data_IF_561221534806
#
_entry.id   IF_561221534806
#
_cell.length_a   1.000
_cell.length_b   1.000
_cell.length_c   1.000
_cell.angle_alpha   90.00
_cell.angle_beta   90.00
_cell.angle_gamma   90.00
#
_symmetry.space_group_name_H-M   'P 1'
#
loop_
_entity.id
_entity.type
_entity.pdbx_description
1 polymer ?
#
# COMPACT_ATOMS: atom_id res chain seq x y z
N UNK A 1 -16.24 59.16 -0.39
CA UNK A 1 -15.32 58.00 -1.14
C UNK A 1 -14.30 57.51 -0.22
N UNK A 2 -14.42 56.32 0.54
CA UNK A 2 -13.44 56.25 1.35
C UNK A 2 -13.51 54.49 0.93
N UNK A 3 -12.51 54.31 0.82
CA UNK A 3 -12.25 52.66 0.07
C UNK A 3 -11.57 51.38 1.10
N UNK A 4 -12.81 50.88 1.54
CA UNK A 4 -11.99 49.55 2.22
C UNK A 4 -11.02 48.74 1.44
N UNK A 5 -9.98 48.54 1.84
CA UNK A 5 -9.18 47.39 0.97
C UNK A 5 -7.87 47.46 2.37
N UNK A 6 -8.60 47.42 3.57
CA UNK A 6 -7.25 46.59 4.10
C UNK A 6 -7.50 44.98 5.00
N UNK A 7 -7.70 44.76 3.68
CA UNK A 7 -7.71 42.83 3.90
C UNK A 7 -6.10 42.67 3.54
N UNK A 8 -5.28 42.88 4.48
CA UNK A 8 -3.77 42.09 4.30
C UNK A 8 -4.57 40.63 4.39
N UNK A 9 -4.61 40.08 3.47
CA UNK A 9 -4.89 38.56 3.26
C UNK A 9 -3.26 38.01 3.64
N UNK A 10 -3.19 37.54 4.78
CA UNK A 10 -2.51 36.92 5.58
C UNK A 10 -1.63 35.99 4.37
N UNK A 11 -0.35 36.08 3.75
CA UNK A 11 0.91 35.30 2.90
C UNK A 11 0.76 33.58 4.39
N UNK A 12 0.08 32.66 3.29
CA UNK A 12 0.63 31.22 3.96
C UNK A 12 1.81 31.04 4.22
N UNK A 13 3.07 31.98 4.39
CA UNK A 13 4.18 30.96 4.83
C UNK A 13 4.71 32.67 5.07
N UNK A 14 4.30 32.94 6.85
CA UNK A 14 5.33 33.77 7.76
C UNK A 14 5.33 33.53 8.69
N UNK A 15 4.84 31.77 8.83
CA UNK A 15 5.71 31.08 10.25
C UNK A 15 6.62 30.16 8.99
N UNK A 16 8.23 30.69 9.66
CA UNK A 16 9.31 29.75 9.87
C UNK A 16 8.53 28.04 10.62
N UNK A 17 8.98 27.35 9.69
CA UNK A 17 8.45 25.88 10.61
C UNK A 17 8.75 25.65 11.44
N UNK A 18 8.25 25.27 12.34
CA UNK A 18 8.19 25.16 13.67
C UNK A 18 9.56 23.62 13.79
N UNK A 19 10.64 23.93 14.04
CA UNK A 19 11.61 22.73 13.78
C UNK A 19 10.98 21.65 14.91
N UNK A 20 9.97 21.93 15.93
CA UNK A 20 9.28 20.77 16.43
C UNK A 20 8.05 20.41 16.00
N UNK A 21 7.55 21.02 14.99
CA UNK A 21 6.20 20.11 14.32
C UNK A 21 6.09 19.26 14.05
N UNK A 22 5.63 18.50 14.35
CA UNK A 22 5.61 16.77 14.49
C UNK A 22 4.67 16.89 12.94
N UNK A 23 4.60 17.53 12.24
CA UNK A 23 3.64 17.76 10.70
C UNK A 23 4.53 17.96 9.58
N UNK A 24 5.96 18.27 10.00
CA UNK A 24 6.70 18.89 9.38
C UNK A 24 7.50 17.60 8.72
N UNK A 25 7.51 17.42 7.48
CA UNK A 25 8.40 16.29 6.24
C UNK A 25 9.41 16.23 7.23
N UNK A 26 10.61 16.76 7.54
CA UNK A 26 12.01 17.01 8.15
C UNK A 26 12.21 16.51 9.00
N UNK A 27 11.02 16.63 10.33
CA UNK A 27 10.23 15.96 11.62
C UNK A 27 10.17 14.07 11.27
N UNK A 28 9.24 14.18 10.03
CA UNK A 28 9.13 12.59 9.55
C UNK A 28 9.72 11.57 9.32
N UNK A 29 10.10 10.59 9.79
CA UNK A 29 10.85 9.27 9.46
C UNK A 29 10.89 9.50 8.07
N UNK A 30 12.02 9.51 7.50
CA UNK A 30 12.25 9.22 6.04
C UNK A 30 11.85 7.72 6.15
N UNK A 31 12.06 6.94 4.57
CA UNK A 31 12.39 5.63 3.88
C UNK A 31 13.22 5.17 4.13
N UNK A 32 14.58 6.06 3.71
CA UNK A 32 15.83 5.32 3.89
C UNK A 32 16.20 5.23 5.71
N UNK A 33 15.52 5.82 6.71
CA UNK A 33 15.46 5.61 8.19
C UNK A 33 15.09 3.99 8.58
N UNK A 34 14.25 3.81 7.37
CA UNK A 34 13.26 2.51 7.91
C UNK A 34 14.16 1.24 7.27
N UNK A 35 15.41 1.45 6.41
CA UNK A 35 16.30 0.37 5.84
C UNK A 35 16.90 -0.34 7.07
N UNK A 36 16.95 -1.57 6.68
CA UNK A 36 17.57 -2.77 7.87
C UNK A 36 18.88 -2.79 8.22
N UNK A 37 19.25 -1.75 7.62
CA UNK A 37 20.67 -1.11 7.78
C UNK A 37 20.87 0.15 8.89
N UNK A 38 20.10 0.83 8.61
CA UNK A 38 19.68 1.39 9.66
C UNK A 38 19.10 1.42 11.07
N UNK A 39 18.00 0.65 10.75
CA UNK A 39 17.41 -0.28 12.18
C UNK A 39 18.12 -0.70 12.53
N UNK A 40 19.65 -1.38 12.52
CA UNK A 40 19.95 -2.34 13.06
C UNK A 40 19.24 -3.74 12.83
N UNK A 41 17.98 -4.39 12.43
CA UNK A 41 17.81 -4.95 12.67
C UNK A 41 16.41 -5.94 11.25
N UNK A 42 16.66 -6.83 10.71
CA UNK A 42 15.73 -7.33 9.92
C UNK A 42 14.39 -7.06 10.56
N UNK A 43 13.51 -6.53 9.43
CA UNK A 43 12.06 -6.11 9.76
C UNK A 43 11.41 -7.91 9.86
N UNK A 44 11.64 -8.80 8.75
CA UNK A 44 11.26 -9.96 8.58
C UNK A 44 12.17 -10.84 8.82
N UNK A 45 13.29 -10.70 9.66
CA UNK A 45 13.67 -11.67 10.73
C UNK A 45 12.54 -11.77 12.23
N UNK A 46 11.81 -11.35 12.38
CA UNK A 46 10.75 -11.24 13.01
C UNK A 46 9.24 -11.90 12.77
N UNK A 47 8.99 -12.31 11.37
CA UNK A 47 8.64 -12.99 10.36
C UNK A 47 7.48 -12.58 11.29
N UNK A 48 6.23 -11.82 10.46
CA UNK A 48 5.21 -11.59 10.70
C UNK A 48 4.53 -13.05 9.96
N UNK A 49 4.35 -14.24 10.95
CA UNK A 49 3.61 -15.38 10.31
C UNK A 49 2.46 -14.95 9.75
N UNK A 50 2.22 -15.54 8.47
CA UNK A 50 1.03 -15.16 7.65
C UNK A 50 -0.04 -15.80 8.15
N UNK A 51 -1.47 -15.01 8.29
CA UNK A 51 -2.33 -15.17 9.49
C UNK A 51 -2.69 -16.69 9.35
N UNK A 52 -3.64 -17.33 10.11
CA UNK A 52 -3.25 -19.28 9.90
C UNK A 52 -4.58 -19.13 8.70
N UNK A 53 -5.18 -18.57 7.92
CA UNK A 53 -6.06 -18.14 6.85
C UNK A 53 -5.38 -18.29 5.73
N UNK A 54 -4.46 -18.31 6.04
CA UNK A 54 -3.47 -17.30 4.48
C UNK A 54 -2.96 -19.57 4.02
N UNK A 55 -3.99 -19.76 3.38
CA UNK A 55 -3.81 -21.16 2.53
C UNK A 55 -2.94 -20.94 1.07
N UNK A 56 -1.95 -21.51 0.82
CA UNK A 56 -1.77 -21.85 -0.51
C UNK A 56 -3.12 -21.61 -1.84
N UNK A 57 -4.54 -21.54 -1.30
CA UNK A 57 -5.34 -21.75 -2.31
C UNK A 57 -5.51 -20.42 -2.77
N UNK A 58 -5.27 -19.53 -1.71
CA UNK A 58 -5.18 -17.95 -2.74
C UNK A 58 -3.84 -17.94 -3.71
N UNK A 59 -3.24 -18.71 -3.70
CA UNK A 59 -2.18 -18.63 -4.93
C UNK A 59 -2.96 -19.09 -6.10
N UNK A 60 -3.88 -20.37 -6.25
CA UNK A 60 -4.73 -19.92 -7.41
C UNK A 60 -5.98 -19.68 -7.19
N UNK A 61 -6.82 -18.73 -6.53
CA UNK A 61 -7.80 -18.10 -7.22
C UNK A 61 -7.07 -16.99 -8.35
N UNK A 62 -8.00 -17.02 -9.08
CA UNK A 62 -8.11 -15.96 -10.31
C UNK A 62 -8.51 -14.84 -10.06
N UNK A 63 -8.11 -14.16 -10.67
CA UNK A 63 -7.64 -12.05 -10.56
C UNK A 63 -9.33 -12.22 -11.01
N UNK A 64 -9.90 -10.92 -10.54
CA UNK A 64 -11.39 -10.26 -11.05
C UNK A 64 -11.30 -9.74 -12.27
N UNK A 65 -10.33 -10.05 -13.02
CA UNK A 65 -10.11 -10.05 -14.23
C UNK A 65 -10.16 -10.99 -15.16
N UNK A 66 -9.74 -12.45 -14.81
CA UNK A 66 -9.98 -13.52 -15.33
C UNK A 66 -11.39 -14.26 -14.75
N UNK A 67 -11.69 -14.33 -14.10
CA UNK A 67 -13.39 -14.26 -13.08
C UNK A 67 -13.95 -13.63 -14.05
N UNK A 68 -14.08 -12.59 -14.52
CA UNK A 68 -14.75 -11.85 -15.85
C UNK A 68 -14.69 -12.37 -16.94
N UNK A 69 -13.67 -13.35 -17.52
CA UNK A 69 -13.30 -13.68 -19.11
C UNK A 69 -14.07 -15.22 -18.72
N UNK A 70 -13.63 -15.49 -17.79
CA UNK A 70 -13.88 -16.92 -17.27
C UNK A 70 -12.74 -18.32 -17.26
N UNK A 71 -12.87 -19.37 -17.18
CA UNK A 71 -12.19 -20.32 -18.39
C UNK A 71 -12.30 -20.65 -19.33
N UNK A 72 -11.53 -20.91 -20.11
CA UNK A 72 -11.80 -21.89 -21.62
C UNK A 72 -12.42 -22.97 -21.51
N UNK A 73 -12.93 -23.68 -22.55
CA UNK A 73 -13.65 -24.78 -22.84
C UNK A 73 -12.40 -25.58 -22.72
N UNK A 74 -11.41 -25.61 -23.49
CA UNK A 74 -10.34 -27.12 -23.11
C UNK A 74 -9.78 -26.69 -21.96
N UNK A 75 -9.69 -26.11 -21.27
CA UNK A 75 -9.10 -25.86 -20.24
C UNK A 75 -10.01 -26.99 -19.11
N UNK A 76 -11.24 -26.94 -19.15
CA UNK A 76 -12.20 -27.49 -18.86
C UNK A 76 -12.68 -29.09 -19.03
N UNK A 77 -11.91 -29.24 -20.10
CA UNK A 77 -12.10 -30.35 -20.70
C UNK A 77 -10.60 -31.69 -20.45
N UNK A 78 -9.73 -30.81 -20.05
CA UNK A 78 -8.40 -30.88 -19.77
C UNK A 78 -8.61 -31.73 -18.28
N UNK A 79 -9.31 -31.04 -17.35
CA UNK A 79 -9.55 -31.56 -16.13
C UNK A 79 -10.57 -32.65 -16.24
N UNK A 80 -11.64 -32.46 -16.82
CA UNK A 80 -12.03 -34.10 -16.66
C UNK A 80 -11.49 -35.32 -16.78
N UNK A 81 -11.59 -36.48 -16.18
CA UNK A 81 -11.28 -37.63 -16.27
C UNK A 81 -12.18 -38.56 -17.02
N UNK A 82 -11.22 -39.39 -17.99
CA UNK A 82 -12.38 -40.59 -18.53
C UNK A 82 -13.33 -41.12 -17.63
N UNK A 83 -14.24 -41.67 -17.88
CA UNK A 83 -14.98 -42.81 -17.27
C UNK A 83 -14.32 -44.45 -18.28
N UNK A 84 -13.86 -44.85 -17.22
CA UNK A 84 -13.42 -46.48 -17.62
C UNK A 84 -14.27 -47.21 -17.20
N UNK A 85 -14.76 -48.01 -18.26
CA UNK A 85 -15.65 -49.32 -18.18
C UNK A 85 -14.40 -50.64 -17.73
#
# INVERSE_FOLDING_TARGET
>A
MSDPVDASTPTPNETEPDPQDPEDPANLQSAEDLDEDELGTDPLERGVEPPESWSPTSRERPTPREQREGRTLDERIAEERPETD
#
